data_IF_205524180525
#
_entry.id   IF_205524180525
#
_cell.length_a   1.000
_cell.length_b   1.000
_cell.length_c   1.000
_cell.angle_alpha   90.00
_cell.angle_beta   90.00
_cell.angle_gamma   90.00
#
_symmetry.space_group_name_H-M   'P 1'
#
loop_
_entity.id
_entity.type
_entity.pdbx_description
1 polymer ?
#
# COMPACT_ATOMS: atom_id res chain seq x y z
N UNK A 1 -27.95 -5.75 5.53
CA UNK A 1 -26.83 -5.27 4.49
C UNK A 1 -26.17 -3.97 4.92
N UNK A 2 -24.83 -3.99 5.63
CA UNK A 2 -24.17 -2.96 5.51
C UNK A 2 -22.98 -2.80 4.97
N UNK A 3 -22.75 -1.57 4.36
CA UNK A 3 -21.72 -1.14 2.84
C UNK A 3 -20.36 -1.51 3.59
N UNK A 4 -19.39 -2.19 2.80
CA UNK A 4 -18.55 -2.56 3.09
C UNK A 4 -17.20 -1.28 3.72
N UNK A 5 -17.66 -0.42 3.72
CA UNK A 5 -16.84 1.19 4.33
C UNK A 5 -17.20 1.37 5.41
N UNK A 6 -18.21 0.93 5.63
CA UNK A 6 -19.09 1.39 7.18
C UNK A 6 -18.79 -0.08 8.39
N UNK A 7 -18.10 -1.17 7.69
CA UNK A 7 -17.69 -2.41 8.78
C UNK A 7 -16.56 -1.75 9.75
N UNK A 8 -16.38 -2.13 10.98
CA UNK A 8 -15.18 -1.60 11.61
C UNK A 8 -14.64 -3.20 12.63
N UNK A 9 -13.53 -2.91 12.98
CA UNK A 9 -13.01 -4.11 14.15
C UNK A 9 -13.88 -4.13 15.17
N UNK A 10 -14.32 -5.18 15.45
CA UNK A 10 -15.37 -5.74 16.42
C UNK A 10 -16.67 -6.00 15.64
N UNK A 11 -16.94 -5.38 14.75
CA UNK A 11 -18.00 -6.01 14.04
C UNK A 11 -18.56 -7.50 13.89
N UNK A 12 -19.95 -7.79 13.53
CA UNK A 12 -19.85 -9.46 13.02
C UNK A 12 -20.33 -9.35 12.27
N UNK A 13 -20.03 -10.40 11.19
CA UNK A 13 -20.24 -10.49 9.66
C UNK A 13 -20.44 -12.23 9.88
N UNK A 14 -21.59 -12.63 8.75
CA UNK A 14 -21.76 -14.45 8.69
C UNK A 14 -20.54 -14.96 7.28
N UNK A 15 -20.11 -15.54 7.91
CA UNK A 15 -18.92 -16.26 7.71
C UNK A 15 -19.21 -18.16 7.63
N UNK A 16 -18.97 -18.43 6.15
CA UNK A 16 -18.34 -19.80 6.37
C UNK A 16 -17.37 -20.44 6.25
N UNK A 17 -17.10 -21.37 7.01
CA UNK A 17 -16.06 -22.78 6.74
C UNK A 17 -16.02 -23.20 5.33
N UNK A 18 -14.99 -23.00 4.73
CA UNK A 18 -14.71 -23.41 3.33
C UNK A 18 -14.30 -25.17 3.54
N UNK A 19 -14.44 -25.47 4.03
CA UNK A 19 -14.13 -27.26 4.53
C UNK A 19 -15.40 -27.65 4.75
N UNK A 20 -15.97 -27.19 5.83
CA UNK A 20 -17.36 -27.49 6.26
C UNK A 20 -18.58 -27.53 5.77
N UNK A 21 -18.38 -26.28 4.87
CA UNK A 21 -19.77 -25.31 4.70
C UNK A 21 -20.56 -25.06 5.52
N UNK A 22 -20.45 -25.14 6.95
CA UNK A 22 -20.79 -24.47 7.77
C UNK A 22 -21.01 -22.99 8.09
N UNK A 23 -21.86 -22.10 8.23
CA UNK A 23 -21.64 -20.72 8.36
C UNK A 23 -22.52 -20.25 9.84
N UNK A 24 -21.78 -19.38 10.77
CA UNK A 24 -21.63 -18.94 11.84
C UNK A 24 -21.04 -17.41 11.85
N UNK A 25 -21.66 -16.65 12.25
CA UNK A 25 -20.92 -15.42 12.74
C UNK A 25 -20.04 -15.08 13.07
N UNK A 26 -19.12 -14.52 13.02
CA UNK A 26 -17.34 -14.37 13.30
C UNK A 26 -17.28 -12.70 13.42
N UNK A 27 -16.39 -12.60 14.47
CA UNK A 27 -15.95 -10.84 14.41
C UNK A 27 -14.62 -10.42 13.06
N UNK A 28 -15.15 -9.57 13.07
CA UNK A 28 -14.21 -8.99 12.21
C UNK A 28 -13.19 -8.18 12.97
N UNK A 29 -11.46 -8.60 12.49
CA UNK A 29 -10.33 -8.38 13.44
C UNK A 29 -9.60 -6.93 13.16
N UNK A 30 -10.03 -6.90 11.88
CA UNK A 30 -8.89 -5.60 11.27
C UNK A 30 -9.95 -5.35 10.32
N UNK A 31 -9.70 -4.06 9.45
CA UNK A 31 -10.41 -3.32 8.19
C UNK A 31 -9.23 -2.85 7.55
N UNK A 32 -9.01 -3.05 6.09
CA UNK A 32 -8.13 -2.05 5.54
C UNK A 32 -9.14 -1.36 4.49
N UNK A 33 -8.36 -0.34 3.76
CA UNK A 33 -8.87 0.55 2.77
C UNK A 33 -7.70 0.57 1.62
N UNK A 34 -7.63 0.33 0.35
CA UNK A 34 -7.03 0.94 -0.59
C UNK A 34 -7.02 1.42 -1.72
N UNK A 35 -6.18 2.61 -2.69
CA UNK A 35 -6.69 2.23 -3.84
C UNK A 35 -5.98 1.80 -5.13
N UNK A 36 -6.89 1.53 -6.14
CA UNK A 36 -6.30 0.61 -6.93
C UNK A 36 -7.15 1.66 -8.83
N UNK A 37 -5.96 1.16 -9.54
CA UNK A 37 -6.60 1.55 -10.96
C UNK A 37 -7.46 0.39 -11.80
N UNK A 38 -7.38 -0.74 -11.03
CA UNK A 38 -7.70 -2.28 -11.96
C UNK A 38 -8.79 -2.62 -11.12
N UNK A 39 -10.09 -2.51 -11.65
CA UNK A 39 -10.97 -3.23 -11.53
C UNK A 39 -11.89 -4.23 -11.99
N UNK A 40 -12.49 -5.66 -11.52
CA UNK A 40 -13.17 -6.34 -12.18
C UNK A 40 -14.92 -6.31 -11.94
N UNK A 41 -15.95 -5.73 -12.88
CA UNK A 41 -16.96 -5.99 -12.54
C UNK A 41 -17.81 -7.25 -13.04
N UNK A 42 -18.25 -7.96 -12.12
CA UNK A 42 -18.88 -9.33 -12.34
C UNK A 42 -20.35 -8.93 -12.73
N UNK A 43 -21.25 -9.47 -13.37
CA UNK A 43 -22.83 -9.72 -13.24
C UNK A 43 -22.74 -11.52 -12.76
N UNK A 44 -23.71 -11.82 -11.85
CA UNK A 44 -24.08 -12.45 -10.79
C UNK A 44 -25.06 -12.92 -10.58
N UNK A 45 -25.84 -13.66 -11.59
CA UNK A 45 -27.44 -13.84 -10.99
C UNK A 45 -28.14 -12.75 -11.40
N UNK A 46 -27.62 -11.36 -12.43
CA UNK A 46 -28.22 -10.04 -12.55
C UNK A 46 -27.59 -8.88 -11.24
N UNK A 47 -27.00 -9.30 -10.51
CA UNK A 47 -26.58 -8.75 -9.36
C UNK A 47 -24.82 -8.32 -10.30
N UNK A 48 -24.86 -7.09 -9.93
CA UNK A 48 -23.15 -6.64 -10.23
C UNK A 48 -22.25 -6.50 -9.04
N UNK A 49 -21.18 -7.13 -9.03
CA UNK A 49 -20.11 -6.66 -7.93
C UNK A 49 -18.88 -6.28 -8.70
N UNK A 50 -18.62 -5.67 -8.03
CA UNK A 50 -16.93 -4.49 -8.54
C UNK A 50 -16.14 -4.98 -7.83
N UNK A 51 -14.93 -5.13 -7.67
CA UNK A 51 -13.81 -5.84 -6.73
C UNK A 51 -12.26 -5.92 -7.38
N UNK A 52 -11.70 -6.11 -7.03
CA UNK A 52 -10.21 -6.09 -7.55
C UNK A 52 -9.77 -8.04 -8.13
N UNK A 53 -8.67 -7.67 -8.80
CA UNK A 53 -8.08 -8.40 -9.44
C UNK A 53 -7.77 -9.93 -9.11
N UNK A 54 -7.12 -9.40 -7.78
CA UNK A 54 -6.58 -10.48 -6.68
C UNK A 54 -7.82 -10.97 -5.77
N UNK A 55 -9.36 -10.77 -5.84
CA UNK A 55 -10.00 -10.68 -4.90
C UNK A 55 -10.81 -12.35 -4.96
N UNK A 56 -10.68 -13.35 -3.96
CA UNK A 56 -10.84 -14.72 -3.95
C UNK A 56 -12.49 -15.14 -3.93
N UNK A 57 -13.17 -16.06 -5.11
CA UNK A 57 -14.36 -16.36 -4.71
C UNK A 57 -14.65 -17.38 -4.70
N UNK A 58 -15.12 -18.29 -3.95
CA UNK A 58 -15.32 -19.14 -3.95
C UNK A 58 -16.37 -20.32 -5.03
N UNK A 59 -15.51 -20.96 -6.13
CA UNK A 59 -16.29 -21.47 -7.27
C UNK A 59 -16.36 -23.07 -6.68
N UNK A 60 -17.80 -23.58 -6.76
CA UNK A 60 -18.74 -24.73 -6.62
C UNK A 60 -17.15 -25.80 -7.03
N UNK A 61 -16.63 -27.12 -6.05
CA UNK A 61 -16.12 -28.21 -6.43
C UNK A 61 -14.34 -27.38 -7.11
N UNK A 62 -14.55 -26.06 -6.94
CA UNK A 62 -12.91 -26.15 -7.51
C UNK A 62 -12.45 -25.00 -6.12
N UNK A 63 -13.56 -24.44 -5.32
CA UNK A 63 -12.70 -23.89 -4.15
C UNK A 63 -12.60 -22.13 -4.20
N UNK A 64 -11.10 -21.33 -3.80
CA UNK A 64 -11.28 -20.40 -4.33
C UNK A 64 -10.49 -19.69 -5.40
N UNK A 65 -10.89 -18.83 -6.55
CA UNK A 65 -10.59 -18.30 -7.74
C UNK A 65 -10.47 -17.25 -7.58
N UNK A 66 -9.41 -16.26 -7.80
CA UNK A 66 -8.94 -14.95 -8.32
C UNK A 66 -10.13 -14.14 -9.23
N UNK A 67 -10.86 -13.45 -8.64
CA UNK A 67 -11.68 -12.52 -9.42
C UNK A 67 -11.50 -12.54 -11.04
N UNK A 68 -10.44 -11.87 -11.88
CA UNK A 68 -9.72 -11.48 -12.69
C UNK A 68 -9.47 -13.11 -13.42
N UNK A 69 -9.62 -14.17 -12.73
CA UNK A 69 -9.63 -15.71 -13.09
C UNK A 69 -10.70 -16.05 -13.30
N UNK A 70 -12.02 -15.48 -13.06
CA UNK A 70 -13.08 -16.59 -13.47
C UNK A 70 -13.74 -16.21 -15.17
N UNK A 71 -14.70 -16.99 -14.76
CA UNK A 71 -15.22 -17.45 -16.33
C UNK A 71 -16.37 -17.20 -16.24
N UNK A 72 -17.34 -16.31 -16.91
CA UNK A 72 -18.62 -16.91 -17.59
C UNK A 72 -18.69 -18.00 -17.56
N UNK A 73 -20.64 -18.68 -16.68
CA UNK A 73 -20.49 -19.79 -16.25
C UNK A 73 -19.88 -20.58 -15.05
N UNK A 74 -19.12 -19.72 -14.62
CA UNK A 74 -18.96 -20.18 -13.13
C UNK A 74 -19.66 -19.97 -12.17
N UNK A 75 -19.87 -21.48 -11.26
CA UNK A 75 -21.04 -21.57 -10.38
C UNK A 75 -20.12 -21.36 -8.65
N UNK A 76 -20.82 -19.64 -8.79
CA UNK A 76 -20.43 -19.23 -7.04
C UNK A 76 -21.51 -20.00 -5.68
N UNK A 77 -20.82 -20.20 -4.78
CA UNK A 77 -21.76 -20.20 -3.68
C UNK A 77 -22.79 -19.02 -3.14
N UNK A 78 -23.79 -19.00 -2.25
CA UNK A 78 -24.34 -18.11 -1.53
C UNK A 78 -23.98 -18.36 -0.06
N UNK A 79 -24.57 -17.89 0.77
CA UNK A 79 -24.61 -18.32 2.23
C UNK A 79 -25.95 -19.31 2.31
N UNK A 80 -25.95 -20.20 1.77
CA UNK A 80 -27.27 -21.44 2.17
C UNK A 80 -26.49 -22.46 0.94
N UNK A 81 -25.43 -22.28 0.19
CA UNK A 81 -24.77 -23.27 -0.61
C UNK A 81 -25.80 -23.25 -1.90
N UNK A 82 -26.38 -22.06 -2.22
CA UNK A 82 -27.17 -22.41 -3.65
C UNK A 82 -26.36 -21.76 -4.78
N UNK A 83 -26.50 -22.43 -5.65
CA UNK A 83 -25.22 -22.01 -7.14
C UNK A 83 -26.12 -20.41 -7.36
N UNK A 84 -24.71 -19.97 -7.70
CA UNK A 84 -24.82 -18.70 -8.20
C UNK A 84 -24.41 -18.34 -9.57
N UNK A 85 -24.80 -17.93 -10.74
CA UNK A 85 -23.85 -17.87 -11.90
C UNK A 85 -23.05 -16.89 -12.40
N UNK A 86 -21.73 -16.99 -12.87
CA UNK A 86 -21.16 -15.44 -13.30
C UNK A 86 -21.69 -15.25 -15.02
N UNK A 87 -22.44 -14.64 -14.86
CA UNK A 87 -23.06 -13.95 -16.18
C UNK A 87 -22.40 -13.02 -17.48
N UNK A 88 -21.52 -12.10 -16.45
CA UNK A 88 -20.84 -10.94 -17.13
C UNK A 88 -19.47 -11.20 -16.80
N UNK A 89 -18.21 -10.76 -17.18
CA UNK A 89 -16.83 -10.38 -16.87
C UNK A 89 -16.52 -9.08 -17.49
N UNK A 90 -16.17 -8.05 -17.04
CA UNK A 90 -15.42 -7.03 -17.85
C UNK A 90 -14.18 -6.83 -16.72
N UNK A 91 -13.29 -6.05 -17.35
CA UNK A 91 -12.21 -5.23 -16.36
C UNK A 91 -11.86 -3.76 -16.75
N UNK A 92 -11.88 -2.77 -16.15
CA UNK A 92 -11.79 -1.48 -16.17
C UNK A 92 -10.56 -0.87 -15.41
N UNK A 93 -9.60 -0.29 -16.39
CA UNK A 93 -8.63 0.57 -16.02
C UNK A 93 -9.08 1.87 -15.92
N UNK A 94 -9.59 2.74 -14.40
CA UNK A 94 -9.91 3.75 -14.11
C UNK A 94 -8.84 4.95 -14.51
N UNK A 95 -9.29 5.73 -14.85
CA UNK A 95 -8.78 7.46 -15.02
C UNK A 95 -7.67 7.64 -13.64
N UNK A 96 -8.60 7.13 -12.65
CA UNK A 96 -8.26 8.37 -11.37
C UNK A 96 -8.09 6.94 -10.32
N UNK A 97 -7.22 6.72 -9.01
CA UNK A 97 -7.17 5.33 -8.05
C UNK A 97 -8.87 5.62 -7.75
N UNK A 98 -9.02 4.41 -7.37
CA UNK A 98 -10.65 3.96 -7.11
C UNK A 98 -10.34 3.43 -5.55
N UNK A 99 -10.41 3.95 -4.71
CA UNK A 99 -11.11 3.31 -3.20
C UNK A 99 -11.81 2.23 -3.24
N UNK A 100 -11.19 1.22 -2.75
CA UNK A 100 -11.63 -0.51 -2.24
C UNK A 100 -11.45 -0.82 -0.58
N UNK A 101 -12.05 -1.85 -0.27
CA UNK A 101 -11.78 -1.99 0.71
C UNK A 101 -11.80 -3.49 1.08
N UNK A 102 -11.62 -4.04 2.52
CA UNK A 102 -11.50 -5.00 3.25
C UNK A 102 -11.12 -5.27 4.29
N UNK A 103 -11.46 -6.55 4.98
CA UNK A 103 -11.39 -6.58 6.46
C UNK A 103 -10.85 -7.92 6.70
N UNK A 104 -10.35 -8.50 7.82
CA UNK A 104 -10.01 -9.59 8.38
C UNK A 104 -10.93 -10.27 9.12
N UNK A 105 -11.37 -11.36 8.91
CA UNK A 105 -12.04 -12.30 9.46
C UNK A 105 -12.10 -13.29 10.48
N UNK A 106 -11.95 -13.33 12.01
CA UNK A 106 -11.89 -14.68 12.40
C UNK A 106 -12.33 -15.85 12.61
N UNK A 107 -10.62 -16.97 12.36
CA UNK A 107 -11.25 -18.44 12.31
C UNK A 107 -11.58 -18.40 11.05
N UNK A 108 -12.30 -18.15 10.48
CA UNK A 108 -12.65 -18.56 8.99
C UNK A 108 -12.09 -18.17 8.08
N UNK A 109 -12.28 -17.03 8.21
CA UNK A 109 -11.09 -16.26 6.60
C UNK A 109 -11.85 -16.03 5.52
N UNK A 110 -13.89 -15.95 5.69
CA UNK A 110 -14.36 -15.84 4.70
C UNK A 110 -15.66 -14.85 4.98
N UNK A 111 -16.37 -14.84 4.22
CA UNK A 111 -17.30 -13.57 4.18
C UNK A 111 -18.42 -13.67 2.58
N UNK A 112 -19.45 -12.33 2.98
CA UNK A 112 -20.64 -12.67 1.96
C UNK A 112 -20.50 -11.22 1.33
N UNK A 113 -20.37 -10.96 0.36
CA UNK A 113 -20.71 -9.72 -0.46
C UNK A 113 -21.81 -9.70 -1.11
N UNK A 114 -22.55 -8.52 -2.14
CA UNK A 114 -23.68 -8.65 -2.49
C UNK A 114 -25.02 -8.57 -2.07
N UNK A 115 -26.12 -8.45 -2.37
CA UNK A 115 -27.19 -8.81 -1.72
C UNK A 115 -27.73 -10.20 -1.89
N UNK A 116 -27.05 -11.15 -2.87
CA UNK A 116 -27.46 -12.50 -3.24
C UNK A 116 -25.88 -13.10 -1.85
N UNK A 117 -25.47 -12.79 -1.58
CA UNK A 117 -24.73 -13.42 -0.16
C UNK A 117 -23.49 -13.83 -0.97
N UNK A 118 -22.44 -13.77 -2.01
CA UNK A 118 -21.63 -14.66 -2.87
C UNK A 118 -20.37 -14.89 -1.69
N UNK A 119 -19.95 -16.03 -1.36
CA UNK A 119 -18.75 -15.98 -0.27
C UNK A 119 -17.57 -15.84 -1.48
N UNK A 120 -16.79 -15.27 -1.00
CA UNK A 120 -15.25 -14.58 -0.59
C UNK A 120 -14.53 -15.39 0.74
N UNK A 121 -12.89 -15.41 0.03
CA UNK A 121 -11.99 -15.25 0.82
C UNK A 121 -11.74 -14.12 1.48
N UNK A 122 -11.20 -13.65 2.61
CA UNK A 122 -9.82 -12.94 2.61
C UNK A 122 -8.79 -12.95 1.48
N UNK A 123 -8.98 -11.96 0.98
CA UNK A 123 -7.42 -11.91 0.25
C UNK A 123 -6.30 -11.82 1.43
N UNK A 124 -5.24 -12.64 1.44
CA UNK A 124 -5.01 -13.46 2.56
C UNK A 124 -2.87 -12.07 2.53
N UNK A 125 -3.15 -11.43 1.53
CA UNK A 125 -1.69 -10.50 1.70
C UNK A 125 -1.71 -9.40 2.38
N UNK A 126 -3.30 -9.37 3.09
CA UNK A 126 -2.84 -7.80 3.82
C UNK A 126 -4.06 -7.80 5.31
N UNK A 127 -3.28 -7.87 6.23
CA UNK A 127 -3.43 -8.05 7.33
C UNK A 127 -2.83 -8.89 8.40
N UNK A 128 -2.55 -8.40 9.97
CA UNK A 128 -1.26 -9.00 10.67
C UNK A 128 0.31 -9.61 10.44
N UNK A 129 -0.04 -8.75 9.81
CA UNK A 129 1.63 -8.94 9.34
C UNK A 129 2.33 -9.66 8.83
N UNK A 130 1.36 -10.91 8.58
CA UNK A 130 2.01 -11.47 7.57
C UNK A 130 2.79 -11.42 6.15
N UNK A 131 4.08 -10.94 6.69
CA UNK A 131 5.04 -10.79 5.61
C UNK A 131 5.69 -12.03 5.20
N UNK A 132 5.80 -11.93 3.86
CA UNK A 132 6.92 -13.18 3.34
C UNK A 132 8.21 -13.39 3.78
N UNK A 133 8.79 -11.58 4.22
CA UNK A 133 10.17 -11.97 4.64
C UNK A 133 9.60 -10.87 5.95
N UNK A 134 9.83 -11.29 7.63
CA UNK A 134 10.02 -10.63 8.45
C UNK A 134 10.53 -9.62 8.77
N UNK A 135 10.01 -8.57 9.36
CA UNK A 135 10.45 -7.09 9.21
C UNK A 135 11.06 -6.89 10.32
N UNK A 136 11.21 -7.62 11.24
CA UNK A 136 11.54 -7.78 12.53
C UNK A 136 13.41 -8.25 12.52
N UNK A 137 13.23 -9.07 11.01
CA UNK A 137 14.55 -9.28 11.08
C UNK A 137 15.81 -8.46 10.27
N UNK A 138 15.15 -7.42 10.23
CA UNK A 138 15.98 -6.34 9.29
C UNK A 138 16.14 -5.14 10.56
N UNK A 139 17.67 -5.24 10.67
CA UNK A 139 18.23 -4.29 12.13
C UNK A 139 17.44 -2.28 11.58
N UNK A 140 17.28 -2.23 10.24
CA UNK A 140 17.06 -0.98 10.02
C UNK A 140 15.30 -0.64 10.67
N UNK A 141 15.27 -1.77 10.22
CA UNK A 141 13.30 -1.81 10.79
C UNK A 141 13.28 -1.54 12.20
N UNK A 142 14.00 -2.63 12.76
CA UNK A 142 13.69 -2.72 14.44
C UNK A 142 14.81 -1.26 14.89
N UNK A 143 15.60 -0.05 14.26
CA UNK A 143 15.92 1.06 14.87
C UNK A 143 14.67 1.68 14.57
N UNK A 144 13.77 2.04 13.79
CA UNK A 144 12.85 3.20 13.60
C UNK A 144 11.38 2.74 13.64
N UNK A 145 11.31 1.51 13.75
CA UNK A 145 9.69 0.73 14.17
C UNK A 145 9.74 -0.39 15.09
N UNK A 146 8.68 -0.27 15.77
CA UNK A 146 8.02 -1.28 16.44
C UNK A 146 7.24 -2.31 15.96
N UNK A 147 6.36 -3.90 16.58
CA UNK A 147 5.54 -4.25 16.29
C UNK A 147 4.52 -4.05 17.14
N UNK A 148 3.04 -3.87 16.71
CA UNK A 148 2.18 -3.11 16.81
C UNK A 148 0.95 -3.66 16.76
N UNK A 149 0.33 -4.84 17.46
CA UNK A 149 -0.81 -5.66 17.14
C UNK A 149 -1.83 -4.87 16.54
N UNK A 150 -2.10 -3.64 17.41
CA UNK A 150 -3.44 -2.74 16.70
C UNK A 150 -2.71 -2.27 15.41
N UNK A 151 -1.85 -2.06 14.85
CA UNK A 151 -1.49 -0.63 13.46
C UNK A 151 -1.87 -1.88 12.27
N UNK A 152 -2.20 -1.28 11.64
CA UNK A 152 -2.87 -1.57 10.10
C UNK A 152 -2.05 -2.95 9.46
N UNK A 153 -0.55 -2.83 9.47
CA UNK A 153 0.19 -3.65 9.06
C UNK A 153 1.43 -4.29 10.10
N UNK A 154 0.88 -4.42 11.31
CA UNK A 154 1.47 -4.70 12.24
C UNK A 154 2.78 -4.13 12.73
N UNK A 155 2.94 -2.70 12.58
CA UNK A 155 4.31 -1.82 12.52
C UNK A 155 3.68 -0.32 12.96
N UNK A 156 4.65 0.43 13.68
CA UNK A 156 4.35 1.86 13.95
C UNK A 156 5.69 1.93 13.80
N UNK A 157 6.08 3.37 13.48
CA UNK A 157 7.62 3.84 13.77
C UNK A 157 7.63 4.26 15.20
N UNK A 158 9.04 4.26 15.86
CA UNK A 158 9.77 4.44 17.21
C UNK A 158 9.41 5.85 17.58
N UNK A 159 9.34 6.28 18.35
CA UNK A 159 9.45 7.81 19.52
C UNK A 159 10.65 8.35 19.35
N UNK A 160 11.82 7.43 19.36
CA UNK A 160 12.75 7.42 18.98
C UNK A 160 13.65 7.02 17.56
N UNK A 161 13.80 7.84 16.41
CA UNK A 161 14.16 7.26 15.39
C UNK A 161 14.28 8.55 14.56
N UNK A 162 14.33 8.04 13.09
CA UNK A 162 14.35 8.93 11.97
C UNK A 162 12.90 9.21 12.00
N UNK A 163 12.01 8.13 11.71
CA UNK A 163 10.44 7.96 11.58
C UNK A 163 10.13 8.57 12.84
N UNK A 164 10.53 9.45 14.13
CA UNK A 164 9.85 9.80 15.10
C UNK A 164 8.74 11.08 14.92
N UNK A 165 9.05 11.62 13.89
CA UNK A 165 7.71 12.38 13.58
C UNK A 165 6.19 11.93 13.24
N UNK A 166 6.43 10.58 12.69
CA UNK A 166 5.51 9.66 12.53
C UNK A 166 4.67 9.13 13.78
N UNK A 167 5.72 9.40 14.99
CA UNK A 167 5.45 7.58 16.08
C UNK A 167 3.80 8.41 16.84
N UNK A 168 3.65 9.63 16.49
CA UNK A 168 1.89 10.07 17.59
C UNK A 168 1.26 9.98 16.50
N UNK A 169 0.88 10.00 15.26
CA UNK A 169 0.09 9.29 14.58
C UNK A 169 -0.78 7.73 15.02
N UNK A 170 -2.42 7.86 13.91
CA UNK A 170 -3.02 6.75 14.66
C UNK A 170 -2.81 6.14 13.56
N UNK A 171 -1.30 5.02 13.89
CA UNK A 171 -1.75 3.88 12.81
C UNK A 171 -2.25 2.70 12.77
N UNK A 172 -3.36 2.83 13.69
CA UNK A 172 -4.73 1.68 13.95
C UNK A 172 -5.95 2.29 12.68
N UNK A 173 -5.96 4.00 12.41
CA UNK A 173 -6.65 4.17 11.69
C UNK A 173 -6.33 3.71 9.97
N UNK A 174 -7.67 2.83 9.35
CA UNK A 174 -7.16 2.35 8.12
C UNK A 174 -7.10 3.47 6.70
N UNK A 175 -7.65 4.75 7.10
CA UNK A 175 -7.71 5.42 6.36
C UNK A 175 -6.44 6.86 6.19
N UNK A 176 -5.62 6.84 7.66
CA UNK A 176 -4.49 7.59 7.79
C UNK A 176 -3.46 6.83 6.92
N UNK A 177 -3.68 5.28 7.22
CA UNK A 177 -2.53 4.26 7.32
C UNK A 177 -2.50 4.42 5.39
N UNK A 178 -3.59 4.32 4.70
CA UNK A 178 -3.77 4.12 3.48
C UNK A 178 -2.95 5.59 2.83
N UNK A 179 -3.27 7.00 2.98
CA UNK A 179 -2.41 8.03 3.09
C UNK A 179 -1.14 7.89 3.16
N UNK A 180 -0.47 7.43 4.28
CA UNK A 180 0.94 7.51 4.33
C UNK A 180 1.65 6.54 3.39
N UNK A 181 0.73 5.71 3.13
CA UNK A 181 0.88 4.02 1.88
C UNK A 181 1.02 5.11 0.56
N UNK A 182 0.33 5.55 0.08
CA UNK A 182 -0.05 6.49 -0.97
C UNK A 182 1.30 7.52 -1.16
N UNK A 183 1.71 8.38 0.15
CA UNK A 183 2.73 9.02 -0.28
C UNK A 183 3.95 8.01 0.04
N UNK A 184 4.17 7.36 0.45
CA UNK A 184 5.36 6.62 0.36
C UNK A 184 5.74 5.71 -0.99
N UNK A 185 4.45 5.36 -1.88
CA UNK A 185 4.23 4.74 -3.16
C UNK A 185 4.99 6.14 -4.05
N UNK A 186 4.45 7.17 -4.26
CA UNK A 186 4.73 8.53 -4.25
C UNK A 186 6.71 8.67 -4.21
N UNK A 187 7.26 8.77 -2.70
CA UNK A 187 8.34 8.51 -2.40
C UNK A 187 9.43 7.80 -3.59
N UNK A 188 8.83 6.57 -3.14
CA UNK A 188 9.37 5.97 -3.82
C UNK A 188 9.87 5.84 -5.56
N UNK A 189 8.73 6.05 -6.32
CA UNK A 189 8.83 6.44 -7.81
C UNK A 189 9.77 7.78 -7.80
N UNK A 190 9.82 9.06 -7.53
CA UNK A 190 10.90 9.70 -7.33
C UNK A 190 12.00 9.41 -6.50
N UNK A 191 11.80 8.39 -5.98
CA UNK A 191 13.53 8.03 -5.65
C UNK A 191 14.34 7.29 -6.84
N UNK A 192 13.59 6.31 -7.52
CA UNK A 192 13.40 5.51 -8.61
C UNK A 192 13.78 6.63 -9.60
N UNK A 193 13.37 7.67 -9.99
CA UNK A 193 13.81 8.57 -10.70
C UNK A 193 15.24 8.56 -10.99
N UNK A 194 15.45 9.46 -9.35
CA UNK A 194 16.70 9.23 -9.04
C UNK A 194 17.76 8.24 -9.21
N UNK A 195 17.66 7.04 -9.46
CA UNK A 195 18.08 5.79 -9.74
C UNK A 195 18.55 5.96 -11.23
N UNK A 196 17.20 6.39 -11.74
CA UNK A 196 17.90 5.97 -13.22
C UNK A 196 18.88 7.20 -13.89
N UNK A 197 18.74 8.46 -13.11
CA UNK A 197 19.57 9.87 -13.60
C UNK A 197 20.76 9.15 -13.13
N UNK A 198 21.13 8.58 -12.08
CA UNK A 198 22.56 8.54 -11.33
C UNK A 198 22.92 7.25 -12.56
N UNK A 199 22.03 6.21 -13.22
CA UNK A 199 22.59 5.29 -14.08
C UNK A 199 22.91 5.57 -15.85
N UNK A 200 22.10 6.95 -15.64
CA UNK A 200 22.00 7.76 -17.19
C UNK A 200 23.78 8.44 -17.07
N UNK A 201 23.52 9.16 -16.12
CA UNK A 201 24.73 9.79 -15.37
C UNK A 201 26.02 9.01 -15.87
N UNK A 202 25.94 7.88 -15.05
CA UNK A 202 27.26 6.73 -15.53
C UNK A 202 27.52 6.33 -16.48
N UNK A 203 26.42 6.16 -17.23
CA UNK A 203 26.43 5.84 -18.82
C UNK A 203 26.89 6.60 -19.70
N UNK A 204 26.99 8.17 -19.40
CA UNK A 204 27.59 9.18 -20.01
C UNK A 204 28.72 9.28 -19.58
N UNK A 205 29.68 9.16 -18.52
CA UNK A 205 31.16 9.16 -18.12
C UNK A 205 31.00 10.14 -17.33
N UNK A 206 29.77 11.00 -16.44
CA UNK A 206 29.80 11.84 -15.67
C UNK A 206 31.05 11.17 -14.17
N UNK A 207 31.42 12.53 -13.86
CA UNK A 207 32.33 12.00 -12.47
C UNK A 207 31.50 12.07 -11.54
N UNK A 208 31.91 11.16 -9.79
CA UNK A 208 31.34 11.29 -8.93
C UNK A 208 30.78 11.97 -8.53
N UNK A 209 31.40 13.49 -8.36
CA UNK A 209 31.22 14.86 -7.92
C UNK A 209 29.64 15.70 -9.29
N UNK A 210 29.77 15.57 -10.10
CA UNK A 210 28.66 16.09 -11.60
C UNK A 210 27.68 15.25 -10.80
N UNK A 211 27.49 13.73 -10.77
CA UNK A 211 26.13 12.82 -10.05
C UNK A 211 25.61 13.14 -8.62
N UNK A 212 26.97 13.59 -7.89
CA UNK A 212 25.96 14.25 -6.47
C UNK A 212 26.13 15.42 -6.44
N UNK A 213 26.45 16.34 -7.48
CA UNK A 213 25.49 17.66 -7.70
C UNK A 213 24.23 17.52 -8.60
N UNK A 214 24.00 17.13 -9.45
CA UNK A 214 22.29 16.80 -10.31
C UNK A 214 21.62 15.61 -8.94
N UNK A 215 22.00 15.18 -8.43
CA UNK A 215 21.01 14.33 -7.62
C UNK A 215 20.69 15.10 -5.92
N UNK A 216 21.84 16.12 -5.74
CA UNK A 216 20.69 17.37 -5.28
C UNK A 216 20.00 18.16 -5.36
N UNK A 217 20.59 18.88 -6.89
CA UNK A 217 19.58 20.08 -6.91
C UNK A 217 18.62 19.07 -7.97
N UNK A 218 18.38 18.02 -8.22
CA UNK A 218 17.24 17.51 -8.65
C UNK A 218 16.33 16.88 -7.24
N UNK A 219 16.57 16.41 -6.37
CA UNK A 219 16.08 16.52 -5.16
C UNK A 219 15.04 17.61 -4.53
N UNK A 220 16.40 18.88 -4.34
CA UNK A 220 15.78 20.23 -3.85
C UNK A 220 14.62 20.76 -4.57
N UNK A 221 14.90 20.36 -6.25
CA UNK A 221 14.24 21.11 -7.21
C UNK A 221 12.40 20.35 -6.98
N UNK A 222 12.58 19.07 -6.73
CA UNK A 222 11.12 17.87 -6.87
C UNK A 222 10.67 18.53 -5.54
N UNK A 223 11.24 18.86 -4.33
CA UNK A 223 10.33 19.57 -3.35
C UNK A 223 10.00 20.54 -3.60
N UNK A 224 10.35 21.76 -4.20
CA UNK A 224 10.02 22.76 -4.65
C UNK A 224 8.84 22.74 -5.12
N UNK A 225 8.74 21.88 -6.09
CA UNK A 225 7.45 21.03 -7.14
C UNK A 225 6.36 20.61 -6.74
N UNK A 226 6.56 20.10 -5.24
CA UNK A 226 5.61 19.59 -4.67
C UNK A 226 5.00 21.04 -3.72
N UNK A 227 5.04 21.69 -4.00
CA UNK A 227 4.34 23.07 -3.34
C UNK A 227 3.74 23.85 -4.65
N UNK A 228 3.90 23.75 -5.81
CA UNK A 228 3.48 24.61 -7.19
C UNK A 228 2.23 23.71 -7.81
N UNK A 229 1.11 24.23 -8.30
CA UNK A 229 0.58 23.44 -9.42
C UNK A 229 1.06 23.67 -10.78
N UNK A 230 0.70 22.77 -11.84
CA UNK A 230 0.79 22.42 -12.76
C UNK A 230 1.17 23.58 -13.97
N UNK A 231 0.83 25.19 -13.58
CA UNK A 231 0.98 26.33 -14.01
C UNK A 231 2.23 27.02 -13.29
N UNK A 232 3.10 26.20 -12.58
CA UNK A 232 4.14 27.11 -11.46
C UNK A 232 3.43 27.80 -10.31
N UNK A 233 2.39 27.83 -9.81
CA UNK A 233 2.11 28.84 -9.03
C UNK A 233 1.63 28.14 -7.73
N UNK A 234 2.69 28.56 -6.60
CA UNK A 234 2.29 28.30 -5.28
C UNK A 234 0.98 28.21 -4.67
N UNK A 235 0.92 26.41 -4.65
CA UNK A 235 -0.32 25.95 -3.80
C UNK A 235 0.06 25.91 -2.21
N UNK A 236 1.53 26.03 -1.67
CA UNK A 236 1.26 26.06 -0.01
C UNK A 236 2.20 26.95 -0.16
N UNK A 237 2.51 28.09 0.53
CA UNK A 237 3.58 29.05 0.90
C UNK A 237 4.45 28.61 1.72
N UNK A 238 3.82 28.11 2.93
CA UNK A 238 4.51 27.91 3.98
C UNK A 238 5.62 27.00 3.82
N UNK A 239 5.08 25.66 2.75
CA UNK A 239 5.61 24.59 2.32
C UNK A 239 6.65 24.82 1.74
N UNK A 240 6.11 25.70 0.85
CA UNK A 240 7.57 26.22 -0.26
C UNK A 240 8.50 27.10 0.60
N UNK A 241 8.16 28.10 1.20
CA UNK A 241 9.21 28.57 1.87
C UNK A 241 10.41 27.59 2.79
N UNK A 242 9.80 26.74 3.61
CA UNK A 242 10.19 25.69 4.51
C UNK A 242 11.32 25.00 3.59
N UNK A 243 10.48 24.85 2.01
CA UNK A 243 11.40 24.02 1.36
C UNK A 243 12.95 24.66 0.67
N UNK A 244 12.59 26.00 0.31
CA UNK A 244 13.70 26.88 0.01
C UNK A 244 14.77 27.08 1.14
N UNK A 245 14.65 27.29 2.52
CA UNK A 245 15.41 27.24 3.56
C UNK A 245 16.40 25.64 3.58
N UNK A 246 15.51 24.64 3.61
CA UNK A 246 15.63 23.40 3.59
C UNK A 246 16.78 23.44 2.34
N UNK A 247 17.21 23.79 1.47
CA UNK A 247 17.76 23.61 -0.18
C UNK A 247 19.10 24.25 0.48
N UNK A 248 19.16 25.44 1.10
CA UNK A 248 20.25 25.53 2.01
C UNK A 248 21.02 24.99 2.38
N UNK A 249 20.79 23.99 3.06
CA UNK A 249 21.16 22.69 4.24
C UNK A 249 21.79 21.67 3.12
N UNK A 250 20.94 21.60 2.21
CA UNK A 250 20.71 20.33 1.54
C UNK A 250 21.55 20.56 -0.13
N UNK A 251 22.34 21.37 -0.48
CA UNK A 251 22.92 21.96 -1.47
C UNK A 251 24.32 20.80 -1.56
N UNK A 252 24.94 20.50 -2.30
CA UNK A 252 26.19 19.53 -2.56
C UNK A 252 27.25 20.79 -1.31
N UNK A 253 27.46 21.61 -1.45
CA UNK A 253 28.63 22.49 -0.96
C UNK A 253 28.01 22.54 0.59
N UNK A 254 26.86 22.22 0.82
CA UNK A 254 26.61 22.05 1.89
C UNK A 254 27.15 20.70 2.87
N UNK A 255 26.83 19.98 2.09
CA UNK A 255 26.85 18.54 1.96
C UNK A 255 28.24 17.95 2.30
N UNK A 256 28.48 18.81 1.54
CA UNK A 256 30.35 18.75 1.64
C UNK A 256 31.42 19.35 2.58
N UNK A 257 30.43 20.43 2.85
CA UNK A 257 31.16 21.08 4.32
C UNK A 257 30.84 20.81 5.73
N UNK A 258 29.61 19.86 5.72
CA UNK A 258 29.06 18.98 6.58
C UNK A 258 30.23 17.70 7.03
N UNK A 259 30.99 17.44 5.85
CA UNK A 259 31.94 16.08 5.84
C UNK A 259 31.62 14.81 5.39
N UNK A 260 30.44 15.35 3.96
CA UNK A 260 29.97 14.42 3.67
C UNK A 260 31.22 13.97 1.93
N UNK A 261 31.28 12.73 1.70
CA UNK A 261 32.24 12.51 0.25
C UNK A 261 30.73 12.36 -1.16
N UNK A 262 31.03 12.76 -1.85
CA UNK A 262 30.22 12.53 -3.19
C UNK A 262 29.97 11.04 -3.44
N UNK A 263 30.32 9.65 -3.19
CA UNK A 263 30.01 8.69 -3.20
C UNK A 263 28.69 8.47 -1.77
N UNK A 264 28.69 9.03 -0.43
CA UNK A 264 28.05 9.45 0.17
C UNK A 264 26.68 9.78 0.07
N UNK A 265 26.76 10.97 -0.33
CA UNK A 265 25.69 12.08 -1.02
C UNK A 265 24.96 10.81 -2.10
N UNK A 266 25.60 10.49 -2.90
CA UNK A 266 24.95 9.05 -4.00
C UNK A 266 23.90 8.22 -2.99
N UNK A 267 25.11 7.43 -2.31
CA UNK A 267 24.20 6.70 -1.52
C UNK A 267 23.10 6.85 -0.66
N UNK A 268 23.20 7.73 -0.32
CA UNK A 268 22.51 8.19 0.78
C UNK A 268 21.30 8.55 0.26
N UNK A 269 21.08 9.08 -0.99
CA UNK A 269 20.03 9.15 -2.33
C UNK A 269 19.25 8.22 -2.33
N UNK A 270 19.68 7.01 -2.34
CA UNK A 270 19.08 6.07 -3.34
C UNK A 270 19.10 4.50 -1.97
N UNK A 271 18.93 5.18 -0.77
CA UNK A 271 18.56 4.34 0.58
C UNK A 271 16.79 4.49 0.74
N UNK A 272 16.06 3.30 0.69
CA UNK A 272 15.14 2.88 1.39
C UNK A 272 15.00 3.28 3.19
N UNK A 273 13.83 3.38 3.27
CA UNK A 273 13.63 3.17 4.97
C UNK A 273 12.54 1.69 4.97
N UNK A 274 13.14 0.70 5.46
CA UNK A 274 12.35 -0.89 4.99
C UNK A 274 11.59 -0.34 6.30
N UNK A 275 11.65 0.42 7.07
CA UNK A 275 11.18 0.60 8.79
C UNK A 275 9.39 1.05 8.01
N UNK A 276 9.17 2.19 7.39
CA UNK A 276 8.16 3.10 6.89
C UNK A 276 7.92 1.72 5.89
N UNK A 277 7.93 1.07 5.48
CA UNK A 277 7.64 -0.17 4.32
C UNK A 277 6.91 -1.43 5.37
N UNK A 278 7.37 -1.45 6.26
CA UNK A 278 6.19 -2.34 7.24
C UNK A 278 5.63 -1.45 7.70
N UNK A 279 5.66 -0.32 8.36
CA UNK A 279 4.75 0.70 8.59
C UNK A 279 3.28 0.62 7.38
N UNK A 280 3.61 0.45 6.42
CA UNK A 280 2.60 1.07 5.27
C UNK A 280 2.57 -0.33 4.19
N UNK A 281 2.84 -1.48 4.43
CA UNK A 281 2.84 -2.67 4.02
C UNK A 281 3.37 -2.84 3.01
N UNK A 282 4.66 -1.94 2.36
CA UNK A 282 5.14 -2.05 1.55
C UNK A 282 6.10 -2.96 1.46
N UNK A 283 6.33 -3.52 2.60
CA UNK A 283 8.09 -4.12 3.07
C UNK A 283 8.71 -5.50 2.02
N UNK A 284 7.59 -6.50 1.78
CA UNK A 284 7.97 -7.89 0.97
C UNK A 284 8.30 -7.01 -0.49
N UNK A 285 7.17 -6.09 -1.46
CA UNK A 285 7.16 -5.27 -2.34
C UNK A 285 8.00 -4.72 -2.86
N UNK A 286 9.18 -4.06 -1.76
CA UNK A 286 10.58 -3.89 -1.71
C UNK A 286 11.50 -4.54 -1.04
N UNK A 287 11.57 -5.74 -0.99
CA UNK A 287 12.28 -6.23 0.07
C UNK A 287 13.50 -6.37 -0.97
N UNK A 288 13.55 -6.70 -2.06
CA UNK A 288 14.73 -6.94 -2.90
C UNK A 288 15.48 -5.67 -2.92
N UNK A 289 15.14 -4.47 -2.59
CA UNK A 289 15.84 -3.23 -2.53
C UNK A 289 16.71 -2.91 -0.84
N UNK A 290 16.69 -3.66 0.21
CA UNK A 290 16.99 -3.36 0.96
C UNK A 290 18.28 -3.44 1.52
#
# INVERSE_FOLDING_TARGET
MLAIEKIKSGDKVISTDPETMKTSPKTVLETYIREVTTLVHLTVNGEEIVTTVDHPFYVKNQGFIKAGELIVGDELLDVNGNVLLVENFDVELTDEPTKVYNFQVEVFHTYHVGELGVLVHNAEKYGNGHYDNNPSDNPKVLADAEENPNAVYGYKPKKDGSLKNFANEDWSDPEFVESARQKRIQYIEDDRSICDLVSDMKNKGCSTEEIAHSICDYRNQTRLNSYLDLDGNIINENGYNAALERMQTRSYDALISSGKTPEQIISSSMRTNPAMDACVGLYDENFNSY
#
